data_IF_816531611124
#
_entry.id   IF_816531611124
#
_cell.length_a   1.000
_cell.length_b   1.000
_cell.length_c   1.000
_cell.angle_alpha   90.00
_cell.angle_beta   90.00
_cell.angle_gamma   90.00
#
_symmetry.space_group_name_H-M   'P 1'
#
loop_
_entity.id
_entity.type
_entity.pdbx_description
1 polymer ?
#
# COMPACT_ATOMS: atom_id res chain seq x y z
N UNK A 1 3.96 0.64 -21.72
CA UNK A 1 3.34 0.33 -20.59
C UNK A 1 2.97 1.45 -19.54
N UNK A 2 1.75 1.10 -18.84
CA UNK A 2 1.18 1.81 -18.14
C UNK A 2 2.26 2.11 -16.56
N UNK A 3 2.40 3.30 -16.12
CA UNK A 3 2.72 3.53 -14.83
C UNK A 3 1.30 2.68 -13.81
N UNK A 4 1.88 1.99 -13.04
CA UNK A 4 1.31 1.40 -12.27
C UNK A 4 1.23 2.26 -11.02
N UNK A 5 -0.04 2.35 -10.29
CA UNK A 5 -0.48 3.55 -8.43
C UNK A 5 1.18 3.78 -7.78
N UNK A 6 1.78 2.26 -7.52
CA UNK A 6 2.73 2.48 -6.73
C UNK A 6 4.11 3.34 -7.30
N UNK A 7 4.02 3.41 -8.83
CA UNK A 7 5.04 4.44 -9.56
C UNK A 7 4.71 5.92 -9.51
N UNK A 8 3.33 6.38 -9.13
CA UNK A 8 3.29 7.94 -9.04
C UNK A 8 3.22 8.10 -7.15
N UNK A 9 3.62 7.39 -6.92
CA UNK A 9 4.43 7.59 -5.15
C UNK A 9 5.63 8.24 -4.97
N UNK A 10 5.76 9.08 -4.19
CA UNK A 10 6.55 9.84 -3.98
C UNK A 10 7.11 9.12 -2.61
N UNK A 11 8.53 9.89 -2.42
CA UNK A 11 9.35 8.74 -0.92
C UNK A 11 8.62 9.35 0.71
N UNK A 12 7.84 10.63 0.34
CA UNK A 12 7.26 10.84 1.58
C UNK A 12 5.94 10.09 2.02
N UNK A 13 5.51 9.35 0.89
CA UNK A 13 4.14 8.49 0.66
C UNK A 13 4.76 7.17 1.66
N UNK A 14 6.04 6.41 1.43
CA UNK A 14 6.27 5.71 2.27
C UNK A 14 6.43 5.76 3.87
N UNK A 15 6.27 4.56 4.73
CA UNK A 15 6.32 4.61 5.48
C UNK A 15 7.21 3.04 6.14
N UNK A 16 8.02 3.01 6.83
CA UNK A 16 8.95 1.75 7.02
C UNK A 16 8.00 0.76 8.57
N UNK A 17 7.30 0.43 8.27
CA UNK A 17 7.16 -0.98 9.17
C UNK A 17 7.09 -2.17 8.99
N UNK A 18 7.58 -3.04 10.46
CA UNK A 18 6.99 -4.62 10.12
C UNK A 18 6.20 -5.42 9.67
N UNK A 19 6.49 -6.07 9.00
CA UNK A 19 5.58 -7.07 8.25
C UNK A 19 4.87 -8.22 9.46
N UNK A 20 5.54 -8.03 10.76
CA UNK A 20 5.53 -9.11 11.42
C UNK A 20 6.69 -9.58 11.89
N UNK A 21 7.05 -10.91 12.88
CA UNK A 21 8.20 -11.23 13.19
C UNK A 21 7.70 -12.55 12.32
N UNK A 22 8.92 -12.96 11.26
CA UNK A 22 9.64 -14.06 10.82
C UNK A 22 10.57 -14.67 11.19
N UNK A 23 10.92 -15.94 10.55
CA UNK A 23 12.12 -16.91 10.99
C UNK A 23 13.65 -16.34 11.57
N UNK A 24 13.73 -15.07 10.63
CA UNK A 24 14.94 -14.76 10.53
C UNK A 24 14.56 -13.20 11.43
N UNK A 25 13.69 -12.92 12.44
CA UNK A 25 13.45 -11.50 13.14
C UNK A 25 12.19 -10.54 12.25
N UNK A 26 12.48 -9.71 12.88
CA UNK A 26 11.15 -8.88 11.83
C UNK A 26 11.31 -8.72 10.58
N UNK A 27 10.28 -8.92 9.48
CA UNK A 27 10.45 -8.47 8.64
C UNK A 27 9.65 -7.15 8.11
N UNK A 28 10.49 -6.45 7.74
CA UNK A 28 10.94 -4.60 7.72
C UNK A 28 10.24 -4.62 6.02
N UNK A 29 9.59 -3.78 5.78
CA UNK A 29 9.30 -3.23 4.41
C UNK A 29 8.81 -1.94 4.61
N UNK A 30 8.94 -1.38 3.04
CA UNK A 30 8.27 -0.01 2.98
C UNK A 30 6.58 0.10 2.54
N UNK A 31 6.04 0.64 3.41
CA UNK A 31 4.59 0.55 3.21
C UNK A 31 4.01 1.82 2.64
N UNK A 32 2.78 2.22 1.89
CA UNK A 32 2.00 3.55 1.01
C UNK A 32 0.54 2.90 1.37
N UNK A 33 -0.10 3.94 1.83
CA UNK A 33 -1.54 3.60 1.61
C UNK A 33 -2.39 4.91 1.06
N UNK A 34 -3.10 4.01 -0.25
CA UNK A 34 -3.44 5.07 -1.17
C UNK A 34 -5.10 4.91 -1.13
N UNK A 35 -5.78 6.16 -1.21
CA UNK A 35 -7.15 5.87 -1.00
C UNK A 35 -7.69 5.47 -2.36
N UNK A 36 -8.54 4.41 -2.61
CA UNK A 36 -8.93 4.05 -4.23
C UNK A 36 -10.87 5.01 -4.43
N UNK A 37 -10.49 6.26 -4.21
CA UNK A 37 -11.75 7.18 -4.08
C UNK A 37 -12.38 6.86 -5.77
N UNK A 38 -11.87 6.61 -6.66
CA UNK A 38 -12.78 5.63 -7.90
C UNK A 38 -13.97 4.81 -7.88
N UNK A 39 -13.32 3.58 -6.53
CA UNK A 39 -14.30 2.97 -6.40
C UNK A 39 -15.47 2.93 -5.48
N UNK A 40 -15.28 4.53 -5.06
CA UNK A 40 -16.28 4.81 -4.03
C UNK A 40 -17.77 5.27 -5.11
N UNK A 41 -18.60 4.65 -5.27
CA UNK A 41 -19.34 4.99 -6.43
C UNK A 41 -20.33 6.55 -5.66
N UNK A 42 -21.28 5.28 -4.45
CA UNK A 42 -21.81 6.28 -3.62
C UNK A 42 -21.41 6.98 -2.22
N UNK A 43 -22.17 7.84 -1.78
CA UNK A 43 -22.11 7.98 -0.24
C UNK A 43 -21.69 7.34 0.68
N UNK A 44 -22.00 6.49 0.84
CA UNK A 44 -22.33 5.05 1.54
C UNK A 44 -21.20 4.68 1.26
N UNK A 45 -20.11 3.83 0.06
CA UNK A 45 -19.10 3.84 -0.06
C UNK A 45 -17.78 4.82 0.51
N UNK A 46 -18.13 5.85 0.56
CA UNK A 46 -17.19 7.18 0.88
C UNK A 46 -17.05 6.76 2.33
N UNK A 47 -18.25 6.57 2.70
CA UNK A 47 -18.01 6.28 4.34
C UNK A 47 -17.17 5.33 5.11
N UNK A 48 -17.29 3.81 3.97
CA UNK A 48 -16.63 2.90 4.99
C UNK A 48 -14.95 2.84 3.57
N UNK A 49 -13.93 3.78 4.18
CA UNK A 49 -13.07 4.01 3.51
C UNK A 49 -12.73 2.78 2.35
N UNK A 50 -12.12 2.78 0.72
CA UNK A 50 -11.53 2.13 0.27
C UNK A 50 -10.22 2.21 0.21
N UNK A 51 -9.06 1.39 0.40
CA UNK A 51 -7.93 1.65 0.85
C UNK A 51 -6.76 0.65 -0.54
N UNK A 52 -5.86 1.40 -0.97
CA UNK A 52 -4.54 0.05 -1.47
C UNK A 52 -3.62 -0.02 -0.55
N UNK A 53 -2.96 -0.81 0.50
CA UNK A 53 -2.05 -0.85 0.88
C UNK A 53 -0.88 -1.53 0.46
N UNK A 54 0.08 -0.90 -0.23
CA UNK A 54 0.88 -1.26 -1.35
C UNK A 54 2.05 -1.38 -0.08
N UNK A 55 2.83 -2.67 0.01
CA UNK A 55 4.01 -3.23 0.24
C UNK A 55 5.31 -3.02 -0.35
N UNK A 56 5.96 -2.85 -0.41
CA UNK A 56 7.53 -2.98 -1.45
C UNK A 56 8.66 -3.40 -0.49
N UNK A 57 9.99 -4.31 -1.12
CA UNK A 57 10.80 -4.47 -0.26
C UNK A 57 11.73 -3.27 -0.19
N UNK A 58 12.48 -3.54 0.39
CA UNK A 58 13.51 -1.96 1.01
C UNK A 58 14.69 -2.45 -0.21
N UNK A 59 14.84 -3.98 -0.57
CA UNK A 59 16.24 -3.55 -1.16
C UNK A 59 15.87 -4.12 -2.71
N UNK A 60 14.86 -4.97 -2.92
CA UNK A 60 13.99 -4.19 -4.52
C UNK A 60 12.73 -3.35 -4.65
N UNK A 61 12.45 -2.55 -4.78
CA UNK A 61 11.37 -1.25 -5.03
C UNK A 61 10.38 -1.71 -5.79
N UNK A 62 10.69 -2.33 -7.07
CA UNK A 62 9.73 -3.05 -7.53
C UNK A 62 9.12 -4.49 -7.37
N UNK A 63 9.86 -5.26 -5.93
CA UNK A 63 9.16 -6.10 -5.79
C UNK A 63 7.79 -5.40 -4.70
N UNK A 64 6.62 -5.83 -5.50
CA UNK A 64 5.72 -4.79 -4.76
C UNK A 64 4.51 -6.41 -4.15
N UNK A 65 3.53 -5.39 -3.22
CA UNK A 65 2.50 -6.88 -2.73
C UNK A 65 0.96 -5.51 -2.50
N UNK A 66 0.09 -6.01 -2.94
CA UNK A 66 -1.09 -4.79 -2.79
C UNK A 66 -2.11 -5.72 -2.12
N UNK A 67 -2.91 -5.07 -1.48
CA UNK A 67 -4.01 -5.44 -0.12
C UNK A 67 -4.85 -4.53 -0.44
N UNK A 68 -6.30 -4.91 -0.67
CA UNK A 68 -7.32 -4.11 0.05
C UNK A 68 -7.92 -3.81 1.00
N UNK A 69 -7.89 -2.60 1.48
CA UNK A 69 -8.73 -2.28 2.96
C UNK A 69 -9.60 -1.63 2.88
N UNK A 70 -10.72 -2.33 3.64
CA UNK A 70 -11.92 -1.55 4.46
C UNK A 70 -11.90 -1.12 5.53
N UNK A 71 -12.75 0.47 5.27
CA UNK A 71 -12.36 1.02 6.90
C UNK A 71 -13.49 1.27 7.47
#
# INVERSE_FOLDING_TARGET
MGAGIADTLTAADWKTRSAGTGTKGECWYDWALVPLWRLQISEEDRRYGHYLLVRRSRDNRQERAYYVMYV
#
